data_IF_249504605778
#
_entry.id   IF_249504605778
#
_cell.length_a   1.000
_cell.length_b   1.000
_cell.length_c   1.000
_cell.angle_alpha   90.00
_cell.angle_beta   90.00
_cell.angle_gamma   90.00
#
_symmetry.space_group_name_H-M   'P 1'
#
loop_
_entity.id
_entity.type
_entity.pdbx_description
1 polymer ?
#
# COMPACT_ATOMS: atom_id res chain seq x y z
N UNK A 1 -3.92 -11.06 22.14
CA UNK A 1 -4.96 -11.24 21.72
C UNK A 1 -6.00 -10.12 21.14
N UNK A 2 -6.12 -9.31 22.02
CA UNK A 2 -6.93 -7.91 21.48
C UNK A 2 -6.81 -7.17 20.21
N UNK A 3 -5.40 -6.96 20.29
CA UNK A 3 -4.72 -5.65 19.12
C UNK A 3 -4.92 -6.39 17.78
N UNK A 4 -4.93 -7.80 17.87
CA UNK A 4 -4.88 -8.12 16.53
C UNK A 4 -5.93 -8.38 15.96
N UNK A 5 -7.29 -8.80 16.60
CA UNK A 5 -8.74 -8.48 16.81
C UNK A 5 -9.06 -7.09 16.02
N UNK A 6 -9.15 -6.15 16.69
CA UNK A 6 -8.73 -4.81 16.42
C UNK A 6 -8.14 -4.52 14.90
N UNK A 7 -6.90 -4.85 14.73
CA UNK A 7 -5.95 -4.62 13.59
C UNK A 7 -7.29 -5.48 12.43
N UNK A 8 -7.42 -6.33 12.22
CA UNK A 8 -8.46 -7.47 11.55
C UNK A 8 -9.46 -6.94 10.80
N UNK A 9 -10.03 -6.45 11.96
CA UNK A 9 -11.64 -5.56 11.87
C UNK A 9 -11.28 -4.31 10.74
N UNK A 10 -10.40 -3.64 11.49
CA UNK A 10 -9.84 -2.11 11.14
C UNK A 10 -9.25 -1.93 9.52
N UNK A 11 -8.41 -3.09 9.38
CA UNK A 11 -7.88 -3.43 7.74
C UNK A 11 -8.66 -3.86 6.48
N UNK A 12 -9.46 -4.77 7.93
CA UNK A 12 -11.06 -5.22 6.50
C UNK A 12 -11.21 -4.43 5.74
N UNK A 13 -11.79 -2.90 5.96
CA UNK A 13 -12.02 -1.73 5.14
C UNK A 13 -11.03 -1.25 4.28
N UNK A 14 -9.29 -2.05 4.01
CA UNK A 14 -8.97 -1.50 3.34
C UNK A 14 -8.38 -2.60 2.03
N UNK A 15 -8.60 -4.10 2.82
CA UNK A 15 -8.74 -5.34 1.66
C UNK A 15 -9.89 -4.94 0.88
N UNK A 16 -9.40 -5.30 -0.06
CA UNK A 16 -10.40 -5.29 -1.33
C UNK A 16 -10.73 -6.95 -1.52
N UNK A 17 -12.01 -7.04 -1.94
CA UNK A 17 -12.21 -8.55 -2.08
C UNK A 17 -11.10 -9.04 -2.58
N UNK A 18 -11.34 -10.11 -2.67
CA UNK A 18 -10.04 -11.76 -3.63
C UNK A 18 -10.23 -10.99 -4.93
N UNK A 19 -9.31 -10.94 -5.37
CA UNK A 19 -8.85 -11.00 -6.85
C UNK A 19 -9.71 -12.34 -7.42
N UNK A 20 -10.76 -12.05 -8.09
CA UNK A 20 -11.32 -12.89 -9.31
C UNK A 20 -10.27 -13.62 -9.94
N UNK A 21 -10.75 -14.91 -10.34
CA UNK A 21 -10.27 -15.45 -11.67
C UNK A 21 -10.51 -14.47 -12.91
N UNK A 22 -8.96 -14.46 -13.77
CA UNK A 22 -9.53 -14.11 -14.96
C UNK A 22 -10.29 -14.11 -15.97
N UNK A 23 -11.41 -15.41 -15.38
CA UNK A 23 -12.71 -15.85 -16.25
C UNK A 23 -13.64 -14.85 -16.08
N UNK A 24 -13.35 -13.32 -15.34
CA UNK A 24 -14.57 -12.87 -15.05
C UNK A 24 -14.30 -11.52 -16.46
N UNK A 25 -15.44 -11.06 -16.83
CA UNK A 25 -14.79 -9.86 -18.14
C UNK A 25 -14.19 -9.25 -17.58
N UNK A 26 -13.14 -9.21 -18.35
CA UNK A 26 -11.82 -8.12 -17.88
C UNK A 26 -12.12 -7.76 -19.71
N UNK A 27 -11.81 -5.82 -19.56
CA UNK A 27 -11.53 -5.22 -20.29
C UNK A 27 -10.45 -4.77 -19.96
N UNK A 28 -9.62 -4.57 -21.80
CA UNK A 28 -8.42 -4.07 -21.73
C UNK A 28 -8.58 -2.17 -21.99
N UNK A 29 -7.76 -1.19 -21.13
CA UNK A 29 -7.70 -0.24 -21.22
C UNK A 29 -6.44 0.25 -22.50
N UNK A 30 -6.62 0.92 -23.66
CA UNK A 30 -5.63 1.29 -24.44
C UNK A 30 -5.42 2.80 -24.25
N UNK A 31 -6.06 3.37 -23.84
CA UNK A 31 -5.97 5.23 -23.79
C UNK A 31 -5.13 5.12 -23.00
N UNK A 32 -4.04 6.05 -22.44
CA UNK A 32 -3.22 7.01 -21.62
C UNK A 32 -3.88 7.49 -20.76
N UNK A 33 -5.00 8.28 -21.45
CA UNK A 33 -5.70 9.31 -20.71
C UNK A 33 -6.91 8.48 -19.66
N UNK A 34 -7.11 7.51 -20.15
CA UNK A 34 -8.21 6.50 -19.44
C UNK A 34 -7.43 5.69 -18.07
N UNK A 35 -6.14 5.58 -18.21
CA UNK A 35 -5.75 4.73 -17.32
C UNK A 35 -5.03 5.79 -16.72
N UNK A 36 -4.46 6.76 -16.76
CA UNK A 36 -4.43 7.95 -15.71
C UNK A 36 -5.67 8.65 -14.93
N UNK A 37 -6.56 8.58 -15.49
CA UNK A 37 -8.27 8.66 -14.80
C UNK A 37 -8.00 7.90 -13.75
N UNK A 38 -7.96 6.58 -14.29
CA UNK A 38 -8.56 5.45 -13.20
C UNK A 38 -7.56 5.25 -11.85
N UNK A 39 -6.21 5.25 -12.57
CA UNK A 39 -5.01 5.41 -11.20
C UNK A 39 -5.64 6.82 -9.98
N UNK A 40 -5.68 7.58 -10.76
CA UNK A 40 -6.61 8.17 -9.80
C UNK A 40 -7.45 8.09 -9.14
N UNK A 41 -8.75 7.70 -9.55
CA UNK A 41 -9.80 7.38 -8.81
C UNK A 41 -9.37 6.48 -7.90
N UNK A 42 -8.65 5.37 -8.21
CA UNK A 42 -8.22 4.54 -7.50
C UNK A 42 -7.22 4.99 -6.31
N UNK A 43 -7.00 5.77 -6.20
CA UNK A 43 -5.91 6.48 -5.32
C UNK A 43 -6.82 7.08 -4.22
N UNK A 44 -7.37 8.10 -4.42
CA UNK A 44 -8.58 8.51 -4.15
C UNK A 44 -9.86 7.56 -3.33
N UNK A 45 -10.26 6.69 -3.93
CA UNK A 45 -10.87 5.63 -3.19
C UNK A 45 -10.12 4.69 -1.84
N UNK A 46 -8.62 4.61 -2.37
CA UNK A 46 -7.81 4.05 -1.14
C UNK A 46 -7.25 4.90 0.06
N UNK A 47 -7.03 5.77 -0.61
CA UNK A 47 -6.78 6.78 0.59
C UNK A 47 -8.08 7.03 1.65
N UNK A 48 -9.31 6.80 0.90
CA UNK A 48 -9.97 7.14 1.73
C UNK A 48 -10.65 6.18 2.83
N UNK A 49 -10.07 5.14 2.17
CA UNK A 49 -10.17 3.71 3.14
C UNK A 49 -9.41 3.94 4.35
N UNK A 50 -7.74 3.98 3.84
CA UNK A 50 -7.00 4.25 4.77
C UNK A 50 -7.26 4.83 5.95
N UNK A 51 -7.61 6.19 5.56
CA UNK A 51 -8.01 7.47 6.57
C UNK A 51 -9.14 6.97 7.51
N UNK A 52 -10.11 6.23 6.73
CA UNK A 52 -10.70 5.63 7.41
C UNK A 52 -10.66 4.37 8.24
N UNK A 53 -9.99 3.16 8.17
CA UNK A 53 -8.97 2.23 8.91
C UNK A 53 -7.98 2.96 9.73
N UNK A 54 -7.11 4.17 9.46
CA UNK A 54 -6.22 4.35 10.47
C UNK A 54 -7.10 4.71 11.84
N UNK A 55 -8.77 5.71 11.78
CA UNK A 55 -9.48 6.05 12.20
C UNK A 55 -9.81 4.82 13.54
N UNK A 56 -9.99 3.79 13.47
CA UNK A 56 -10.61 2.28 13.69
C UNK A 56 -9.79 2.12 14.64
N UNK A 57 -7.96 2.16 14.65
CA UNK A 57 -6.95 1.56 15.24
C UNK A 57 -6.92 2.71 16.20
N UNK A 58 -7.28 1.96 17.39
CA UNK A 58 -7.11 2.52 18.70
C UNK A 58 -5.91 3.71 19.35
N UNK A 59 -4.62 3.27 18.55
CA UNK A 59 -3.24 3.59 18.72
C UNK A 59 -2.94 4.74 18.18
N UNK A 60 -4.01 4.57 16.83
CA UNK A 60 -3.71 5.58 16.02
C UNK A 60 -4.57 7.17 16.36
N UNK A 61 -6.01 6.80 16.71
CA UNK A 61 -7.05 7.09 17.15
C UNK A 61 -6.49 8.40 18.75
N UNK A 62 -5.58 7.71 19.38
CA UNK A 62 -5.11 8.07 20.98
C UNK A 62 -4.10 9.20 20.32
N UNK A 63 -3.82 9.29 19.04
CA UNK A 63 -2.32 10.47 18.24
C UNK A 63 -3.13 11.75 18.59
N UNK A 64 -2.19 13.12 18.66
CA UNK A 64 -2.91 14.33 18.50
C UNK A 64 -2.95 14.21 17.03
N UNK A 65 -3.82 15.11 16.81
CA UNK A 65 -4.07 15.78 15.25
C UNK A 65 -3.23 15.92 14.36
N UNK A 66 -1.79 16.28 14.59
CA UNK A 66 -0.92 17.23 13.78
C UNK A 66 -0.27 15.68 13.07
N UNK A 67 0.08 15.00 13.95
CA UNK A 67 0.88 13.60 14.10
C UNK A 67 -0.16 12.61 13.24
N UNK A 68 -1.13 12.90 13.26
CA UNK A 68 -2.34 11.70 12.54
C UNK A 68 -2.32 12.67 10.98
N UNK A 69 -2.28 13.90 11.09
CA UNK A 69 -1.93 14.51 9.70
C UNK A 69 -0.73 13.88 8.56
N UNK A 70 0.51 14.14 10.00
CA UNK A 70 1.51 13.92 8.87
C UNK A 70 1.66 12.45 8.70
N UNK A 71 1.24 11.60 9.65
CA UNK A 71 1.38 9.62 9.45
C UNK A 71 0.79 9.63 8.18
N UNK A 72 -0.42 10.24 8.09
CA UNK A 72 -1.13 10.04 7.05
C UNK A 72 -0.79 10.69 5.48
N UNK A 73 -0.48 11.84 5.09
CA UNK A 73 -0.01 12.31 4.12
C UNK A 73 1.51 11.08 3.87
N UNK A 74 2.42 10.89 5.38
CA UNK A 74 3.81 9.77 4.87
C UNK A 74 3.27 8.39 4.46
N UNK A 75 2.15 7.86 5.20
CA UNK A 75 1.90 6.39 4.69
C UNK A 75 0.92 6.11 3.47
N UNK A 76 0.07 7.41 3.36
CA UNK A 76 -1.31 6.85 2.08
C UNK A 76 -0.45 6.09 0.95
N UNK A 77 0.39 6.80 0.51
CA UNK A 77 1.20 6.33 -0.77
C UNK A 77 1.64 5.37 -0.95
N UNK A 78 2.43 5.04 0.19
CA UNK A 78 3.27 3.58 0.62
C UNK A 78 2.10 2.52 0.63
N UNK A 79 1.22 2.83 1.38
CA UNK A 79 0.19 1.61 1.83
C UNK A 79 -0.62 1.29 0.83
N UNK A 80 -1.03 2.72 -0.53
CA UNK A 80 -1.12 2.05 -1.57
C UNK A 80 -0.40 1.32 -2.43
N UNK A 81 0.89 1.45 -2.44
CA UNK A 81 1.63 0.92 -3.21
C UNK A 81 2.05 -0.43 -2.92
N UNK A 82 1.86 -0.78 -1.32
CA UNK A 82 1.87 -1.84 -0.65
C UNK A 82 0.47 -2.72 -1.03
N UNK A 83 -0.50 -2.19 -1.04
CA UNK A 83 -1.13 -2.66 -1.48
C UNK A 83 -1.52 -3.28 -3.33
N UNK A 84 -1.10 -2.22 -4.19
CA UNK A 84 -1.42 -2.81 -5.69
C UNK A 84 -0.50 -3.81 -6.06
N UNK A 85 0.92 -4.23 -5.32
CA UNK A 85 1.44 -5.87 -5.75
C UNK A 85 0.53 -6.92 -5.96
N UNK A 86 -0.48 -7.01 -4.99
CA UNK A 86 -1.31 -8.14 -5.29
C UNK A 86 -1.84 -8.17 -6.07
N UNK A 87 -2.32 -7.14 -7.13
CA UNK A 87 -3.07 -6.86 -8.12
C UNK A 87 -2.06 -6.63 -9.41
N UNK A 88 -0.92 -6.68 -9.22
CA UNK A 88 -0.36 -6.81 -10.49
C UNK A 88 0.29 -7.87 -11.06
N UNK A 89 -0.12 -8.77 -12.14
CA UNK A 89 0.51 -10.02 -13.40
C UNK A 89 1.85 -9.34 -13.55
N UNK A 90 2.93 -10.30 -12.69
CA UNK A 90 4.29 -9.91 -13.15
C UNK A 90 4.77 -10.19 -14.87
N UNK A 91 4.11 -11.32 -15.34
CA UNK A 91 4.26 -12.21 -16.38
C UNK A 91 3.43 -11.47 -17.65
N UNK A 92 2.07 -10.81 -17.23
CA UNK A 92 1.30 -10.25 -17.89
C UNK A 92 1.62 -8.75 -18.13
N UNK A 93 2.23 -8.29 -17.50
CA UNK A 93 2.74 -6.96 -17.41
C UNK A 93 1.39 -6.34 -17.22
N UNK A 94 0.32 -6.06 -16.15
CA UNK A 94 -0.42 -5.69 -15.94
C UNK A 94 -1.06 -5.34 -14.57
N UNK A 95 -1.85 -4.36 -14.19
CA UNK A 95 -2.79 -4.52 -12.89
C UNK A 95 -3.98 -4.81 -13.54
N UNK A 96 -4.46 -5.65 -12.34
CA UNK A 96 -5.86 -5.66 -12.13
C UNK A 96 -6.39 -5.06 -11.82
N UNK A 97 -7.59 -4.02 -12.18
CA UNK A 97 -8.30 -2.85 -11.59
C UNK A 97 -9.90 -3.27 -11.69
N UNK A 98 -10.11 -3.71 -9.85
CA UNK A 98 -11.98 -3.40 -9.70
C UNK A 98 -12.64 -3.11 -10.12
N UNK A 99 -13.67 -2.71 -11.20
CA UNK A 99 -14.70 -2.06 -11.37
C UNK A 99 -15.77 -2.18 -10.71
N UNK A 100 -16.44 -1.79 -9.49
CA UNK A 100 -17.40 -2.37 -8.86
C UNK A 100 -17.14 -4.09 -7.88
N UNK A 101 -18.43 -4.94 -7.93
CA UNK A 101 -17.98 -6.23 -8.18
C UNK A 101 -17.82 -7.07 -8.40
N UNK A 102 -18.41 -6.82 -9.70
CA UNK A 102 -18.21 -7.73 -10.68
C UNK A 102 -17.37 -7.38 -12.21
N UNK A 103 -16.76 -6.03 -12.13
CA UNK A 103 -16.06 -5.72 -13.37
C UNK A 103 -14.42 -6.05 -13.00
N UNK A 104 -13.63 -6.02 -13.60
CA UNK A 104 -12.34 -5.96 -13.74
C UNK A 104 -11.85 -5.13 -15.33
N UNK A 105 -10.85 -4.16 -15.17
CA UNK A 105 -9.83 -4.12 -16.15
C UNK A 105 -8.42 -4.20 -16.14
N UNK A 106 -7.80 -4.34 -17.07
CA UNK A 106 -6.18 -4.46 -17.35
C UNK A 106 -5.62 -3.10 -17.58
N UNK A 107 -5.23 -2.85 -16.40
CA UNK A 107 -4.61 -1.65 -17.06
C UNK A 107 -2.76 -1.69 -17.33
N UNK A 108 -2.32 -1.94 -18.59
CA UNK A 108 -1.34 -2.58 -19.10
C UNK A 108 -0.30 -1.68 -18.75
N UNK A 109 0.66 -1.78 -18.43
CA UNK A 109 2.15 -0.81 -18.37
C UNK A 109 2.20 -0.20 -19.49
N UNK A 110 2.12 -0.79 -20.59
CA UNK A 110 2.22 -0.20 -21.98
C UNK A 110 1.19 1.90 -21.81
N UNK A 111 0.20 1.53 -20.94
CA UNK A 111 -0.91 2.60 -21.15
C UNK A 111 -0.36 3.82 -19.91
N UNK A 112 0.90 3.77 -19.46
CA UNK A 112 1.53 4.31 -18.47
C UNK A 112 2.49 4.84 -18.90
N UNK A 113 2.27 5.44 -20.82
CA UNK A 113 3.18 6.09 -21.75
C UNK A 113 3.67 7.57 -20.90
N UNK A 114 4.99 7.72 -20.48
CA UNK A 114 5.17 8.94 -19.32
C UNK A 114 5.90 8.33 -17.67
N UNK A 115 5.24 7.45 -17.57
CA UNK A 115 5.96 6.55 -16.41
C UNK A 115 7.16 5.87 -17.06
N UNK A 116 8.35 6.40 -16.16
CA UNK A 116 9.44 5.99 -16.70
C UNK A 116 9.84 5.07 -16.52
N UNK A 117 10.87 3.76 -17.28
CA UNK A 117 11.04 2.45 -17.30
C UNK A 117 11.30 2.67 -15.53
N UNK A 118 12.09 3.10 -15.18
CA UNK A 118 12.89 3.21 -13.57
C UNK A 118 11.39 2.79 -12.79
N UNK A 119 10.59 3.28 -12.96
CA UNK A 119 8.92 3.47 -11.71
C UNK A 119 8.91 1.91 -12.09
N UNK A 120 8.62 1.66 -13.35
CA UNK A 120 8.28 0.18 -13.81
C UNK A 120 9.28 -0.92 -13.06
N UNK A 121 10.46 -0.76 -13.03
CA UNK A 121 11.51 -1.30 -12.56
C UNK A 121 11.89 -1.75 -11.06
N UNK A 122 11.42 -0.26 -10.40
CA UNK A 122 11.21 -0.30 -9.48
C UNK A 122 9.98 -0.95 -8.60
N UNK A 123 8.66 -0.82 -9.21
CA UNK A 123 7.80 -1.48 -8.86
C UNK A 123 7.95 -3.23 -8.99
N UNK A 124 8.82 -3.61 -9.64
CA UNK A 124 8.83 -5.27 -9.84
C UNK A 124 10.06 -5.71 -9.48
N UNK A 125 11.12 -4.65 -8.78
CA UNK A 125 12.06 -5.13 -7.91
C UNK A 125 11.57 -5.39 -6.30
N UNK A 126 10.29 -4.48 -6.36
CA UNK A 126 9.91 -4.57 -4.90
C UNK A 126 8.99 -5.53 -4.76
N UNK A 127 8.11 -5.57 -5.65
CA UNK A 127 7.60 -7.24 -5.43
C UNK A 127 8.46 -8.68 -5.77
N UNK A 128 9.46 -8.22 -5.98
CA UNK A 128 10.57 -9.96 -6.30
C UNK A 128 11.06 -10.06 -4.97
N UNK A 129 10.92 -8.42 -4.10
CA UNK A 129 11.44 -8.46 -3.05
C UNK A 129 10.55 -8.92 -1.66
N UNK A 130 9.40 -8.79 -1.69
CA UNK A 130 8.48 -9.14 -1.06
C UNK A 130 8.21 -10.61 -1.48
N UNK A 131 8.54 -11.63 -2.28
CA UNK A 131 8.46 -12.66 -2.75
C UNK A 131 7.12 -13.29 -2.94
N UNK A 132 7.19 -14.27 -4.04
CA UNK A 132 6.00 -15.07 -4.27
C UNK A 132 5.11 -15.40 -3.43
N UNK A 133 5.77 -16.22 -2.40
CA UNK A 133 5.06 -17.43 -1.12
C UNK A 133 4.34 -16.35 -0.24
N UNK A 134 4.18 -14.93 -0.06
CA UNK A 134 3.16 -13.74 0.59
C UNK A 134 1.94 -13.42 -0.50
N UNK A 135 2.26 -13.19 -1.82
CA UNK A 135 1.06 -13.33 -2.66
C UNK A 135 0.02 -14.08 -1.90
N UNK A 136 -1.17 -13.56 -1.54
CA UNK A 136 -2.16 -13.90 -0.74
C UNK A 136 -2.44 -13.86 0.31
N UNK A 137 -1.04 -13.41 1.39
CA UNK A 137 -1.18 -13.97 2.61
C UNK A 137 -1.60 -12.64 3.20
N UNK A 138 -2.92 -12.18 3.41
CA UNK A 138 -3.70 -10.91 4.01
C UNK A 138 -3.45 -10.56 5.23
N UNK A 139 -2.88 -11.14 6.04
CA UNK A 139 -2.87 -11.31 7.73
C UNK A 139 -1.18 -10.30 7.46
N UNK A 140 -0.26 -11.17 6.67
CA UNK A 140 1.50 -10.66 6.50
C UNK A 140 1.03 -8.99 6.07
N UNK A 141 0.49 -8.72 4.96
CA UNK A 141 0.67 -7.25 4.59
C UNK A 141 -0.39 -6.74 5.14
N UNK A 142 -1.45 -6.85 6.34
CA UNK A 142 -1.98 -5.68 7.28
C UNK A 142 -1.16 -5.38 8.31
N UNK A 143 -0.16 -6.12 8.75
CA UNK A 143 0.91 -6.59 9.15
C UNK A 143 1.84 -5.47 8.97
N UNK A 144 2.08 -5.51 7.88
CA UNK A 144 3.19 -4.69 7.74
C UNK A 144 2.57 -3.18 7.22
N UNK A 145 1.22 -2.98 6.57
CA UNK A 145 0.69 -2.09 6.91
C UNK A 145 0.43 -1.08 7.69
N UNK A 146 0.26 -2.03 9.20
CA UNK A 146 0.78 -1.37 10.46
C UNK A 146 1.39 -1.11 10.56
N UNK A 147 2.94 -1.64 10.17
CA UNK A 147 4.49 -1.02 10.68
C UNK A 147 4.70 0.49 9.61
N UNK A 148 4.20 0.16 8.43
CA UNK A 148 4.30 1.63 7.72
C UNK A 148 3.27 2.62 8.41
N UNK A 149 2.10 2.44 8.65
CA UNK A 149 1.13 3.56 9.25
C UNK A 149 2.17 4.02 10.22
N UNK A 150 2.50 3.44 11.31
CA UNK A 150 3.09 3.74 12.35
C UNK A 150 4.58 4.20 12.32
N UNK A 151 5.33 5.02 11.28
CA UNK A 151 6.79 4.88 10.85
C UNK A 151 7.08 6.03 11.58
N UNK A 152 8.05 6.57 13.10
CA UNK A 152 8.44 7.56 13.81
C UNK A 152 9.86 7.91 13.04
N UNK A 153 10.04 7.62 12.13
CA UNK A 153 11.18 8.79 11.24
C UNK A 153 10.60 9.61 10.06
N UNK A 154 8.96 9.55 10.15
CA UNK A 154 8.37 10.62 9.68
C UNK A 154 9.12 11.75 10.12
N UNK A 155 9.41 12.93 9.39
CA UNK A 155 9.32 14.48 9.58
C UNK A 155 8.58 14.99 10.30
N UNK A 156 8.42 16.00 11.05
CA UNK A 156 7.28 17.06 11.58
C UNK A 156 6.44 16.14 12.56
N UNK A 157 6.94 15.05 13.11
CA UNK A 157 6.03 14.97 14.03
C UNK A 157 6.36 14.64 15.34
N UNK A 158 5.18 15.14 16.36
CA UNK A 158 5.25 15.64 17.43
C UNK A 158 5.84 14.26 18.33
N UNK A 159 5.36 13.66 18.56
CA UNK A 159 5.03 12.33 19.71
C UNK A 159 5.54 11.11 19.17
N UNK A 160 6.95 11.23 18.73
CA UNK A 160 7.72 10.05 17.72
C UNK A 160 7.68 9.37 18.79
N UNK A 161 7.83 8.81 20.03
CA UNK A 161 8.04 7.89 21.26
C UNK A 161 6.94 7.22 21.29
N UNK A 162 5.64 7.55 21.04
CA UNK A 162 4.38 7.22 21.31
C UNK A 162 4.31 6.37 19.96
N UNK A 163 4.37 6.88 19.06
CA UNK A 163 4.50 6.42 17.31
C UNK A 163 5.50 4.89 17.65
N UNK A 164 6.14 5.33 17.70
CA UNK A 164 7.85 4.32 17.20
C UNK A 164 6.97 2.68 18.64
N UNK A 165 6.60 3.14 20.01
CA UNK A 165 5.84 2.29 20.65
C UNK A 165 4.72 1.15 19.89
N UNK A 166 4.41 2.04 19.10
CA UNK A 166 2.79 1.39 18.35
C UNK A 166 3.67 0.21 17.19
N UNK A 167 4.46 1.23 16.42
CA UNK A 167 5.22 0.50 15.45
C UNK A 167 6.25 -1.23 15.71
N UNK A 168 6.75 -0.63 17.22
CA UNK A 168 7.37 -2.11 17.88
C UNK A 168 6.06 -2.72 18.21
N UNK A 169 5.01 -2.62 18.72
CA UNK A 169 3.98 -3.60 18.72
C UNK A 169 3.25 -4.74 17.42
N UNK A 170 3.56 -3.64 16.44
CA UNK A 170 3.30 -4.48 15.07
C UNK A 170 4.32 -5.44 14.65
N UNK A 171 5.57 -4.92 14.67
CA UNK A 171 7.08 -5.43 14.79
C UNK A 171 7.19 -7.14 15.18
N UNK A 172 6.52 -6.86 16.43
CA UNK A 172 6.45 -8.07 17.44
C UNK A 172 5.47 -8.82 16.95
N UNK A 173 4.04 -8.65 16.28
CA UNK A 173 2.86 -9.29 16.16
C UNK A 173 3.80 -9.91 14.93
N UNK A 174 4.26 -9.53 14.25
CA UNK A 174 5.10 -9.72 12.61
C UNK A 174 5.77 -10.97 12.72
N UNK A 175 7.04 -10.97 13.83
CA UNK A 175 7.83 -12.05 14.29
C UNK A 175 6.58 -13.47 14.96
N UNK A 176 5.87 -12.62 15.78
CA UNK A 176 5.47 -14.11 15.76
C UNK A 176 4.02 -14.71 15.40
N UNK A 177 3.78 -14.56 14.34
CA UNK A 177 2.78 -14.66 13.17
C UNK A 177 4.03 -14.83 12.29
N UNK A 178 5.24 -14.99 11.96
CA UNK A 178 6.41 -16.03 11.61
C UNK A 178 6.81 -16.97 12.36
N UNK A 179 6.76 -16.89 13.29
CA UNK A 179 7.26 -17.59 14.20
C UNK A 179 6.28 -19.62 14.47
N UNK A 180 4.37 -18.67 13.81
CA UNK A 180 3.37 -19.56 14.26
C UNK A 180 3.47 -20.61 12.72
N UNK A 181 3.48 -19.64 11.46
CA UNK A 181 3.93 -19.69 10.26
C UNK A 181 4.64 -20.55 9.79
N UNK A 182 6.19 -20.62 10.49
CA UNK A 182 7.25 -21.29 10.02
C UNK A 182 8.01 -22.10 10.90
N UNK A 183 8.27 -23.48 11.32
CA UNK A 183 8.36 -24.55 12.42
C UNK A 183 9.80 -23.94 12.82
N UNK A 184 10.96 -23.18 12.35
CA UNK A 184 11.98 -22.65 12.84
C UNK A 184 12.29 -21.12 13.17
N UNK A 185 12.59 -20.83 14.34
CA UNK A 185 12.70 -19.42 14.79
C UNK A 185 13.96 -19.24 14.15
N UNK A 186 14.69 -19.97 13.64
CA UNK A 186 16.33 -18.75 13.06
C UNK A 186 15.16 -18.80 10.93
N UNK A 187 14.71 -19.14 10.54
CA UNK A 187 13.65 -19.36 9.22
C UNK A 187 12.59 -18.14 9.53
N UNK A 188 12.36 -17.90 10.86
CA UNK A 188 11.28 -16.72 10.73
C UNK A 188 11.88 -15.25 11.70
N UNK A 189 13.27 -15.51 11.61
CA UNK A 189 13.84 -14.32 12.10
C UNK A 189 14.76 -13.71 10.59
N UNK A 190 14.77 -14.71 9.79
CA UNK A 190 15.60 -14.34 8.60
C UNK A 190 14.62 -13.72 7.90
N UNK A 191 13.33 -13.83 7.48
CA UNK A 191 12.34 -13.57 6.95
C UNK A 191 11.70 -12.37 7.47
N UNK A 192 11.61 -12.17 8.78
CA UNK A 192 11.30 -10.38 9.66
C UNK A 192 11.92 -9.42 8.85
N UNK A 193 13.50 -10.20 8.83
CA UNK A 193 14.49 -8.85 8.51
C UNK A 193 14.57 -8.48 6.96
N UNK A 194 14.30 -9.53 6.12
CA UNK A 194 13.85 -9.45 4.75
C UNK A 194 12.89 -8.93 4.81
N UNK A 195 11.77 -8.71 5.22
CA UNK A 195 10.43 -7.97 5.35
C UNK A 195 10.45 -6.26 5.83
N UNK A 196 11.95 -6.32 6.36
CA UNK A 196 11.91 -5.08 7.03
C UNK A 196 12.75 -4.23 6.08
N UNK A 197 13.88 -5.21 5.82
CA UNK A 197 14.35 -4.49 4.43
C UNK A 197 13.97 -4.33 3.23
N UNK A 198 13.04 -4.85 3.08
CA UNK A 198 11.58 -4.55 1.72
C UNK A 198 10.82 -3.37 1.96
N UNK A 199 10.05 -3.23 3.54
CA UNK A 199 9.40 -1.95 3.91
C UNK A 199 10.63 -0.29 3.72
N UNK A 200 11.60 -0.95 3.64
CA UNK A 200 13.01 0.13 3.55
C UNK A 200 12.84 0.86 2.24
N UNK A 201 12.57 -0.21 1.15
CA UNK A 201 12.69 -0.04 -0.11
C UNK A 201 11.31 0.78 -1.00
N UNK A 202 10.17 1.10 0.29
CA UNK A 202 8.70 1.38 -0.61
C UNK A 202 9.28 2.83 -0.31
N UNK A 203 9.88 3.29 0.47
CA UNK A 203 9.88 5.22 0.51
C UNK A 203 10.39 5.64 -0.83
N UNK A 204 12.06 5.15 -1.11
CA UNK A 204 12.25 6.00 -2.63
C UNK A 204 11.62 5.09 -3.89
N UNK A 205 10.42 4.27 -4.09
CA UNK A 205 9.46 3.48 -4.53
C UNK A 205 8.36 4.73 -4.48
N UNK A 206 8.27 5.12 -3.88
CA UNK A 206 7.48 6.18 -3.09
C UNK A 206 7.29 7.15 -3.69
N UNK A 207 8.62 8.17 -3.51
CA UNK A 207 9.10 9.01 -4.12
C UNK A 207 9.06 9.49 -5.20
N UNK A 208 9.71 8.18 -5.88
CA UNK A 208 9.54 7.93 -7.67
C UNK A 208 8.07 7.71 -8.15
N UNK A 209 6.90 7.50 -7.40
CA UNK A 209 5.69 7.78 -7.85
C UNK A 209 4.94 9.13 -7.54
N UNK A 210 5.36 9.23 -6.40
CA UNK A 210 4.93 10.71 -6.48
C UNK A 210 5.20 12.07 -7.29
N UNK A 211 6.75 12.08 -7.54
CA UNK A 211 7.16 12.81 -8.51
C UNK A 211 6.68 12.56 -10.32
N UNK A 212 6.36 11.59 -10.69
CA UNK A 212 5.89 11.07 -12.12
C UNK A 212 4.38 11.26 -11.61
N UNK A 213 3.51 10.18 -10.80
CA UNK A 213 2.22 11.24 -10.45
C UNK A 213 2.21 12.19 -10.46
N UNK A 214 2.31 13.23 -9.68
CA UNK A 214 2.50 15.10 -9.63
C UNK A 214 2.48 15.28 -11.28
N UNK A 215 3.52 14.72 -12.27
CA UNK A 215 4.02 14.95 -13.74
C UNK A 215 2.46 14.86 -14.70
N UNK A 216 2.54 13.47 -14.07
CA UNK A 216 0.78 13.13 -15.07
C UNK A 216 -0.33 13.40 -14.81
N UNK A 217 -0.46 15.08 -13.54
CA UNK A 217 -1.36 15.12 -13.56
C UNK A 217 -1.73 17.06 -14.16
N UNK A 218 -0.24 17.30 -15.10
CA UNK A 218 -0.46 18.47 -15.58
C UNK A 218 -1.07 18.53 -16.97
N UNK A 219 -1.79 16.96 -16.95
CA UNK A 219 -3.03 16.76 -17.89
C UNK A 219 -4.38 17.66 -17.07
N UNK A 220 -5.17 18.02 -18.00
CA UNK A 220 -6.66 18.84 -17.53
C UNK A 220 -7.82 18.18 -16.81
N UNK A 221 -7.09 16.48 -16.64
CA UNK A 221 -8.38 15.93 -15.52
C UNK A 221 -8.07 16.57 -13.85
N UNK A 222 -9.60 16.94 -13.55
CA UNK A 222 -9.33 17.01 -12.06
C UNK A 222 -8.52 16.06 -11.43
N UNK A 223 -7.98 16.35 -10.47
CA UNK A 223 -7.42 15.50 -9.49
C UNK A 223 -8.67 15.24 -8.47
N UNK A 224 -8.47 14.42 -7.37
CA UNK A 224 -9.59 14.71 -6.17
C UNK A 224 -8.51 15.62 -5.11
N UNK A 225 -9.41 16.34 -4.26
CA UNK A 225 -8.39 16.92 -3.40
C UNK A 225 -8.16 16.29 -2.54
N UNK A 226 -8.39 15.21 -1.71
CA UNK A 226 -7.24 14.01 -0.90
C UNK A 226 -6.41 13.59 -1.55
N UNK A 227 -6.42 13.44 -2.92
CA UNK A 227 -5.07 12.88 -3.58
C UNK A 227 -4.06 13.80 -3.38
N UNK A 228 -4.80 15.12 -4.32
CA UNK A 228 -4.12 16.50 -3.99
C UNK A 228 -3.32 16.82 -2.54
N UNK A 229 -3.52 16.77 -1.24
CA UNK A 229 -3.57 16.93 -0.18
C UNK A 229 -2.69 16.13 0.55
N UNK A 230 -2.09 14.76 -0.46
CA UNK A 230 -1.75 13.34 0.47
C UNK A 230 -0.54 13.91 -0.67
N UNK A 231 -0.67 14.04 -1.67
CA UNK A 231 0.57 13.92 -2.69
C UNK A 231 1.60 15.87 -2.50
N UNK A 232 0.96 16.34 -1.91
CA UNK A 232 1.15 17.66 -2.08
C UNK A 232 1.44 18.52 -3.28
N UNK A 233 0.05 18.63 -4.42
CA UNK A 233 0.40 18.79 -5.54
C UNK A 233 -0.86 19.96 -5.65
#
# INVERSE_FOLDING_TARGET
MNRFKELFNSVALVRGKPVPPLTTIAYETESVSDGIQLMQNRANTKFTLIVKMSANIKGFNDLCEDDKIVLLKAGCPQLWLLQNIINFDIDGKFWRVFIGEEKATLLRTSVLEGWSDEVIQSHKNFMFSLNAEYNCDMSLIDLLSSIVLFDPDVPNLVHKTSIKLQQKTYMYLLQRYLEIKHNSKSESETRFKRLMNCLRALYPLTQLVRHHFGKALIHPIRVAPLVQEIFEI
#
